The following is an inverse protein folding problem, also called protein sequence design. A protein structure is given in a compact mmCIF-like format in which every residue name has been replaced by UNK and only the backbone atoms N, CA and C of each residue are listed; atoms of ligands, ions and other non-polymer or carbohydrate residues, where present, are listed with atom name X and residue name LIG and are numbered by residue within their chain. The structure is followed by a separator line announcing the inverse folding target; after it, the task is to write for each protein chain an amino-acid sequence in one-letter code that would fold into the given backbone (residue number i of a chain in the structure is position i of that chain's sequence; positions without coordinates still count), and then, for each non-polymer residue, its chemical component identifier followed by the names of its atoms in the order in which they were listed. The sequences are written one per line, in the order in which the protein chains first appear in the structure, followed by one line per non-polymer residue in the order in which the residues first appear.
data_IF_434755468093
#
_entry.id   IF_434755468093
#
_cell.length_a   1.000
_cell.length_b   1.000
_cell.length_c   1.000
_cell.angle_alpha   90.00
_cell.angle_beta   90.00
_cell.angle_gamma   90.00
#
_symmetry.space_group_name_H-M   'P 1'
#
loop_
_entity.id
_entity.type
_entity.pdbx_description
1 polymer ?
#
# COMPACT_ATOMS: atom_id res chain seq x y z
N UNK A 1 8.28 -15.67 14.38
CA UNK A 1 7.62 -14.39 14.15
C UNK A 1 6.50 -14.14 15.30
N UNK A 2 6.83 -13.08 16.06
CA UNK A 2 6.13 -12.93 17.51
C UNK A 2 5.37 -11.54 17.29
N UNK A 3 4.16 -11.03 17.82
CA UNK A 3 3.33 -10.08 17.87
C UNK A 3 4.45 -8.98 17.92
N UNK A 4 4.84 -8.63 18.83
CA UNK A 4 6.19 -7.27 18.98
C UNK A 4 7.30 -7.90 17.81
N UNK A 5 7.84 -8.69 16.92
CA UNK A 5 8.23 -8.66 16.18
C UNK A 5 7.50 -7.71 14.42
N UNK A 6 6.11 -8.37 14.34
CA UNK A 6 5.20 -7.98 13.44
C UNK A 6 4.81 -6.45 13.76
N UNK A 7 5.09 -6.11 14.60
CA UNK A 7 4.91 -4.28 14.89
C UNK A 7 5.77 -3.89 14.73
N UNK A 8 7.12 -4.08 14.42
CA UNK A 8 7.75 -3.10 14.31
C UNK A 8 8.31 -2.88 12.42
N UNK A 9 7.27 -2.39 12.30
CA UNK A 9 7.57 -2.04 10.92
C UNK A 9 8.99 -1.14 10.63
N UNK A 10 9.28 -1.13 9.26
CA UNK A 10 10.33 -0.87 8.83
C UNK A 10 10.79 0.87 8.64
N UNK A 11 9.73 1.15 8.39
CA UNK A 11 9.32 2.89 7.43
C UNK A 11 8.39 3.53 8.47
N UNK A 12 7.19 2.56 9.23
CA UNK A 12 6.28 3.58 9.51
C UNK A 12 6.02 3.38 11.68
N UNK A 13 6.01 4.33 11.85
CA UNK A 13 5.41 4.02 13.22
C UNK A 13 4.12 4.25 13.66
N UNK A 14 3.12 2.81 14.00
CA UNK A 14 1.72 2.82 13.45
C UNK A 14 1.40 2.06 14.97
N UNK A 15 -0.46 2.28 14.72
CA UNK A 15 -0.78 1.23 16.15
C UNK A 15 -0.78 -0.61 15.41
N UNK A 16 -0.50 -0.84 17.11
CA UNK A 16 -0.71 -2.38 16.63
C UNK A 16 -1.45 -3.27 15.45
N UNK A 17 -2.58 -3.17 15.37
CA UNK A 17 -3.32 -3.44 14.44
C UNK A 17 -2.94 -3.44 12.58
N UNK A 18 -2.62 -2.38 12.88
CA UNK A 18 -2.39 -2.18 10.84
C UNK A 18 -0.67 -2.28 11.56
N UNK A 19 -0.16 -2.17 11.66
CA UNK A 19 1.70 -3.24 11.79
C UNK A 19 1.31 -4.42 12.14
N UNK A 20 0.74 -5.34 12.15
CA UNK A 20 0.37 -6.78 12.48
C UNK A 20 -0.16 -7.00 10.93
N UNK A 21 -1.38 -6.50 10.46
CA UNK A 21 -1.84 -6.56 9.13
C UNK A 21 -1.12 -6.15 7.84
N UNK A 22 -0.12 -5.26 8.08
CA UNK A 22 1.15 -4.71 7.41
C UNK A 22 2.07 -6.15 6.81
N UNK A 23 2.53 -6.39 8.12
CA UNK A 23 3.03 -7.67 8.56
C UNK A 23 2.89 -9.02 7.60
N UNK A 24 1.46 -8.76 7.55
CA UNK A 24 0.94 -10.39 6.94
C UNK A 24 0.26 -9.70 5.38
N UNK A 25 0.58 -9.16 4.67
CA UNK A 25 -0.16 -8.19 3.63
C UNK A 25 -1.34 -7.85 3.54
N UNK A 26 -2.36 -8.52 4.48
CA UNK A 26 -3.42 -8.03 5.11
C UNK A 26 -3.92 -6.37 4.86
N UNK A 27 -2.96 -5.30 5.41
CA UNK A 27 -3.56 -3.90 4.88
C UNK A 27 -3.67 -3.71 3.44
N UNK A 28 -2.67 -3.98 2.79
CA UNK A 28 -2.45 -3.82 1.17
C UNK A 28 -4.12 -4.19 0.53
N UNK A 29 -4.42 -5.80 1.12
CA UNK A 29 -5.62 -6.19 0.83
C UNK A 29 -6.74 -5.61 0.95
N UNK A 30 -7.07 -4.63 2.24
CA UNK A 30 -7.70 -3.73 2.86
C UNK A 30 -7.91 -2.55 1.64
N UNK A 31 -6.76 -2.21 1.59
CA UNK A 31 -6.40 -0.57 0.38
C UNK A 31 -6.82 -1.59 -0.78
N UNK A 32 -6.60 -2.75 -1.43
CA UNK A 32 -6.90 -2.96 -2.43
C UNK A 32 -8.66 -1.94 -3.18
N UNK A 33 -9.29 -2.89 -1.92
CA UNK A 33 -10.71 -3.37 -2.08
C UNK A 33 -10.93 -1.66 -1.76
N UNK A 34 -11.04 -0.80 -0.69
CA UNK A 34 -10.88 0.82 -0.78
C UNK A 34 -10.66 1.15 -2.21
N UNK A 35 -9.71 1.25 -2.53
CA UNK A 35 -9.28 1.71 -3.84
C UNK A 35 -10.12 1.40 -5.14
N UNK A 36 -10.67 0.00 -5.41
CA UNK A 36 -11.83 -0.14 -6.09
C UNK A 36 -12.73 0.37 -5.64
N UNK A 37 -13.50 0.77 -4.69
CA UNK A 37 -14.78 1.07 -4.29
C UNK A 37 -14.52 2.92 -4.49
N UNK A 38 -13.31 3.44 -4.04
CA UNK A 38 -13.24 5.12 -4.12
C UNK A 38 -13.21 5.42 -5.40
N UNK A 39 -12.78 4.67 -6.39
CA UNK A 39 -11.82 5.38 -7.52
C UNK A 39 -12.91 4.41 -8.96
N UNK A 40 -14.14 3.79 -8.39
CA UNK A 40 -14.56 2.48 -9.32
C UNK A 40 -13.84 1.82 -9.94
N UNK A 41 -12.78 1.34 -9.78
CA UNK A 41 -11.70 0.57 -10.79
C UNK A 41 -11.96 -0.82 -10.72
N UNK A 42 -12.21 -1.21 -11.82
CA UNK A 42 -11.91 -2.70 -12.26
C UNK A 42 -10.48 -3.68 -11.37
N UNK A 43 -10.87 -5.05 -11.56
CA UNK A 43 -9.69 -5.55 -11.05
C UNK A 43 -8.54 -5.66 -12.36
N UNK A 44 -8.87 -5.12 -13.52
CA UNK A 44 -7.81 -5.25 -14.43
C UNK A 44 -7.35 -3.88 -14.19
N UNK A 45 -7.60 -2.36 -13.86
CA UNK A 45 -7.28 -1.85 -13.52
C UNK A 45 -6.38 -1.53 -12.25
N UNK A 46 -5.88 -2.45 -11.53
CA UNK A 46 -5.23 -2.50 -10.27
C UNK A 46 -3.95 -3.43 -10.59
N UNK A 47 -3.14 -2.59 -9.62
CA UNK A 47 -1.93 -3.49 -9.69
C UNK A 47 -1.39 -3.40 -7.99
N UNK A 48 -0.81 -4.45 -7.80
CA UNK A 48 -0.23 -4.02 -6.54
C UNK A 48 1.23 -4.63 -5.96
N UNK A 49 1.87 -3.64 -6.03
CA UNK A 49 3.66 -3.56 -6.57
C UNK A 49 4.22 -3.79 -4.41
N UNK A 50 5.48 -4.20 -4.57
CA UNK A 50 5.84 -4.43 -3.29
C UNK A 50 7.06 -3.02 -3.85
N UNK A 51 7.03 -2.13 -2.86
CA UNK A 51 8.15 -0.90 -2.74
C UNK A 51 8.74 -0.51 -1.21
N UNK A 52 9.80 -1.49 -1.03
CA UNK A 52 9.83 -1.60 0.32
C UNK A 52 10.60 -0.39 1.20
N UNK A 53 11.17 0.96 0.31
CA UNK A 53 11.52 2.49 0.85
C UNK A 53 10.04 3.22 0.88
N UNK A 54 8.94 2.56 0.56
CA UNK A 54 7.58 3.87 1.11
C UNK A 54 8.07 4.90 0.51
N UNK A 55 8.44 5.61 -0.55
CA UNK A 55 8.77 6.53 -0.74
C UNK A 55 7.51 7.47 -1.53
N UNK A 56 7.77 6.55 -2.44
CA UNK A 56 6.51 6.47 -3.43
C UNK A 56 4.96 5.43 -3.01
N UNK A 57 4.00 6.73 -2.72
CA UNK A 57 2.96 5.84 -2.26
C UNK A 57 2.11 5.49 -2.51
N UNK A 58 1.55 5.63 -4.19
CA UNK A 58 0.64 4.85 -5.04
C UNK A 58 1.20 5.72 -6.48
N UNK A 59 0.66 5.12 -7.24
CA UNK A 59 0.82 5.49 -8.82
C UNK A 59 -0.89 5.40 -9.65
N UNK A 60 -0.53 6.34 -10.59
CA UNK A 60 -1.98 6.09 -11.42
C UNK A 60 -1.13 6.02 -12.67
N UNK A 61 -1.60 5.09 -13.64
CA UNK A 61 -1.17 5.32 -15.03
C UNK A 61 -2.49 5.69 -16.11
N UNK A 62 -2.18 6.79 -16.71
CA UNK A 62 -2.90 7.29 -17.95
C UNK A 62 -3.20 6.56 -19.46
N UNK A 63 -3.88 6.87 -20.43
CA UNK A 63 -3.97 6.57 -21.63
C UNK A 63 -2.58 6.45 -22.43
N UNK A 64 -2.39 7.86 -22.35
CA UNK A 64 -0.85 8.07 -22.99
C UNK A 64 0.52 7.45 -22.62
N UNK A 65 -0.17 6.60 -21.48
CA UNK A 65 1.56 5.58 -21.31
C UNK A 65 2.14 6.39 -19.69
N UNK A 66 1.51 7.48 -19.47
CA UNK A 66 2.14 8.61 -18.82
C UNK A 66 1.73 8.09 -17.29
N UNK A 67 2.65 8.03 -16.28
CA UNK A 67 2.86 7.95 -14.97
C UNK A 67 2.66 8.90 -13.72
N UNK A 68 1.70 9.07 -12.80
CA UNK A 68 1.94 9.83 -12.14
C UNK A 68 1.96 9.13 -10.70
N UNK A 69 2.82 9.70 -10.12
CA UNK A 69 3.04 8.84 -8.41
C UNK A 69 3.42 10.28 -7.83
N UNK A 70 2.62 9.90 -6.18
CA UNK A 70 2.55 10.54 -4.85
C UNK A 70 4.09 10.11 -3.98
N UNK A 71 5.22 11.50 -3.83
CA UNK A 71 6.20 10.77 -3.27
C UNK A 71 6.44 11.89 -2.19
N UNK A 72 6.98 11.12 -1.03
CA UNK A 72 7.13 12.27 0.26
C UNK A 72 8.35 11.50 1.17
N UNK A 73 8.47 12.28 2.11
CA UNK A 73 9.72 11.59 3.06
C UNK A 73 8.51 10.66 4.20
N UNK A 74 8.58 9.77 4.41
CA UNK A 74 7.92 8.85 5.53
C UNK A 74 8.71 8.64 6.46
#
# INVERSE_FOLDING_TARGET
MTPDQACRHPNWSMGRKISVDSATMMNKGLEYIEARWLFNASARQMEVLIHPQSVIHSMVRYQDGSVLGAAWRT
#
